data_IF_763189662802
#
_entry.id   IF_763189662802
#
_cell.length_a   1.000
_cell.length_b   1.000
_cell.length_c   1.000
_cell.angle_alpha   90.00
_cell.angle_beta   90.00
_cell.angle_gamma   90.00
#
_symmetry.space_group_name_H-M   'P 1'
#
loop_
_entity.id
_entity.type
_entity.pdbx_description
1 polymer ?
#
# COMPACT_ATOMS: atom_id res chain seq x y z
N UNK A 1 12.86 1.59 5.74
CA UNK A 1 11.68 1.75 4.67
C UNK A 1 11.62 3.32 4.91
N UNK A 2 10.97 4.20 4.34
CA UNK A 2 10.40 5.48 4.15
C UNK A 2 8.83 5.29 3.77
N UNK A 3 8.27 6.28 4.55
CA UNK A 3 6.73 7.07 3.98
C UNK A 3 6.15 8.11 3.31
N UNK A 4 5.74 8.53 2.63
CA UNK A 4 5.84 9.84 1.87
C UNK A 4 4.20 10.28 1.60
N UNK A 5 3.93 11.07 2.64
CA UNK A 5 2.00 11.37 2.20
C UNK A 5 2.54 12.67 1.44
N UNK A 6 1.09 12.44 0.41
CA UNK A 6 0.94 14.26 -0.18
C UNK A 6 0.03 14.54 -0.64
N UNK A 7 -0.66 15.72 -0.75
CA UNK A 7 -2.24 16.12 -0.48
C UNK A 7 -1.65 17.70 -0.97
N UNK A 8 -1.49 18.08 -2.22
CA UNK A 8 -1.14 18.85 -2.46
C UNK A 8 -2.27 19.34 -3.64
N UNK A 9 -3.26 18.67 -4.33
CA UNK A 9 -4.99 19.96 -4.36
C UNK A 9 -5.77 18.96 -5.20
N UNK A 10 -5.46 17.48 -5.30
CA UNK A 10 -6.67 16.66 -6.34
C UNK A 10 -7.11 15.62 -5.62
N UNK A 11 -5.98 14.43 -4.82
CA UNK A 11 -6.38 13.30 -4.35
C UNK A 11 -5.56 13.10 -3.20
N UNK A 12 -5.72 12.44 -2.28
CA UNK A 12 -4.76 11.69 -1.46
C UNK A 12 -3.49 10.80 -1.90
N UNK A 13 -2.07 11.34 -1.44
CA UNK A 13 -1.54 10.20 -2.06
C UNK A 13 -0.51 9.54 -0.91
N UNK A 14 0.31 7.99 -0.98
CA UNK A 14 1.18 7.38 -0.55
C UNK A 14 1.89 6.50 -0.92
N UNK A 15 3.38 6.75 -0.71
CA UNK A 15 4.68 6.72 -1.39
C UNK A 15 5.15 5.59 -0.68
N UNK A 16 5.35 4.63 -0.70
CA UNK A 16 6.54 3.40 0.02
C UNK A 16 7.40 3.62 -0.86
N UNK A 17 9.07 3.78 0.21
CA UNK A 17 10.45 3.52 -0.72
C UNK A 17 11.18 3.21 0.48
N UNK A 18 12.29 2.83 0.14
CA UNK A 18 13.55 2.50 0.60
C UNK A 18 13.90 1.08 0.46
N UNK A 19 15.15 0.83 0.65
CA UNK A 19 15.84 -0.66 0.67
C UNK A 19 15.28 -2.00 0.95
N UNK A 20 14.40 -1.61 2.33
CA UNK A 20 14.18 -2.72 3.01
C UNK A 20 12.75 -3.33 2.49
N UNK A 21 12.06 -2.54 1.54
CA UNK A 21 11.05 -3.15 0.23
C UNK A 21 11.79 -3.99 -0.49
N UNK A 22 12.55 -4.06 -1.33
CA UNK A 22 13.44 -5.13 -2.25
C UNK A 22 14.38 -6.09 -1.14
N UNK A 23 14.77 -5.59 0.15
CA UNK A 23 14.75 -6.91 0.92
C UNK A 23 14.34 -8.04 1.26
N UNK A 24 12.30 -7.80 1.28
CA UNK A 24 11.54 -8.39 1.51
C UNK A 24 11.03 -8.93 0.38
N UNK A 25 11.59 -8.55 -1.49
CA UNK A 25 11.02 -9.44 -2.40
C UNK A 25 9.62 -8.05 -2.85
N UNK A 26 9.36 -7.33 -2.71
CA UNK A 26 8.89 -6.16 -3.27
C UNK A 26 10.01 -5.35 -4.09
N UNK A 27 10.63 -6.44 -5.19
CA UNK A 27 11.39 -5.45 -6.49
C UNK A 27 10.05 -4.50 -7.74
N UNK A 28 11.39 -3.76 -8.59
CA UNK A 28 10.47 -3.60 -9.83
C UNK A 28 9.82 -4.33 -10.41
N UNK A 29 8.72 -4.02 -10.75
CA UNK A 29 7.63 -4.74 -11.58
C UNK A 29 7.00 -6.29 -11.37
N UNK A 30 7.05 -6.11 -9.55
CA UNK A 30 6.40 -7.50 -9.18
C UNK A 30 4.92 -6.70 -9.01
N UNK A 31 3.97 -7.48 -9.00
CA UNK A 31 2.73 -7.46 -8.49
C UNK A 31 2.21 -7.74 -7.31
N UNK A 32 1.50 -6.64 -7.19
CA UNK A 32 0.96 -6.68 -5.81
C UNK A 32 -0.35 -6.58 -5.26
N UNK A 33 -0.82 -7.50 -4.43
CA UNK A 33 -2.26 -7.39 -4.14
C UNK A 33 -2.93 -6.23 -3.12
N UNK A 34 -3.29 -4.96 -2.89
CA UNK A 34 -3.60 -3.55 -2.39
C UNK A 34 -4.94 -4.35 -1.21
N UNK A 35 -5.26 -5.09 0.22
CA UNK A 35 -6.65 -5.08 0.50
C UNK A 35 -6.14 -4.06 1.76
N UNK A 36 -7.54 -3.05 1.70
CA UNK A 36 -8.24 -2.30 2.73
C UNK A 36 -8.67 -2.72 3.74
N UNK A 37 -8.33 -2.52 5.08
CA UNK A 37 -8.57 -3.26 6.29
C UNK A 37 -9.61 -2.18 6.98
N UNK A 38 -10.24 -2.15 8.34
CA UNK A 38 -10.88 -1.20 9.19
C UNK A 38 -9.65 -0.37 9.66
N UNK A 39 -8.50 -0.71 9.93
CA UNK A 39 -7.10 0.08 10.51
C UNK A 39 -6.23 0.40 9.62
N UNK A 40 -6.66 0.41 8.08
CA UNK A 40 -5.20 0.82 7.49
C UNK A 40 -5.32 0.23 6.32
N UNK A 41 -4.08 -1.24 6.31
CA UNK A 41 -3.85 -1.59 4.69
C UNK A 41 -2.92 -2.74 4.76
N UNK A 42 -3.21 -3.61 3.59
CA UNK A 42 -2.33 -4.98 3.57
C UNK A 42 -1.90 -5.32 2.28
N UNK A 43 -0.34 -4.86 2.25
CA UNK A 43 -0.13 -5.61 0.83
C UNK A 43 0.75 -6.66 1.02
N UNK A 44 -0.01 -7.53 0.09
CA UNK A 44 1.13 -8.48 -0.50
C UNK A 44 1.55 -8.79 -1.81
N UNK A 45 2.88 -9.73 -2.17
CA UNK A 45 3.27 -10.02 -3.26
C UNK A 45 2.04 -11.04 -4.30
N UNK A 46 2.17 -10.94 -4.96
CA UNK A 46 1.72 -11.63 -6.17
C UNK A 46 2.32 -12.40 -7.23
N UNK A 47 2.63 -13.48 -6.81
CA UNK A 47 3.93 -14.01 -7.39
C UNK A 47 2.93 -15.38 -8.57
N UNK A 48 2.09 -15.38 -8.42
CA UNK A 48 1.66 -16.70 -9.18
C UNK A 48 0.65 -15.77 -10.34
N UNK A 49 0.91 -15.80 -11.87
CA UNK A 49 0.42 -15.40 -12.64
C UNK A 49 -1.40 -15.90 -12.73
N UNK A 50 -1.96 -16.59 -12.16
CA UNK A 50 -2.93 -16.65 -12.03
C UNK A 50 -3.90 -16.10 -10.88
N UNK A 51 -3.16 -15.94 -10.18
CA UNK A 51 -3.66 -14.89 -8.48
C UNK A 51 -3.47 -13.77 -9.33
N UNK A 52 -3.16 -12.90 -9.91
CA UNK A 52 -2.70 -11.84 -10.63
C UNK A 52 -4.20 -11.55 -11.58
N UNK A 53 -3.88 -12.90 -12.88
CA UNK A 53 -5.06 -12.49 -13.39
C UNK A 53 -6.41 -12.34 -12.72
N UNK A 54 -6.54 -13.46 -11.80
CA UNK A 54 -8.14 -13.53 -11.05
C UNK A 54 -7.88 -12.22 -10.36
N UNK A 55 -6.53 -11.84 -9.74
CA UNK A 55 -7.14 -10.23 -8.50
C UNK A 55 -7.77 -9.76 -9.56
N UNK A 56 -7.04 -9.07 -10.89
CA UNK A 56 -7.29 -7.84 -11.49
C UNK A 56 -8.61 -8.52 -12.39
N UNK A 57 -9.01 -9.64 -12.25
CA UNK A 57 -10.87 -9.01 -13.34
C UNK A 57 -11.97 -9.43 -12.04
N UNK A 58 -11.59 -9.86 -10.50
CA UNK A 58 -12.25 -9.65 -9.33
C UNK A 58 -12.23 -8.80 -8.61
N UNK A 59 -11.65 -8.05 -8.64
CA UNK A 59 -10.89 -6.76 -7.65
C UNK A 59 -12.32 -5.75 -7.48
N UNK A 60 -12.27 -5.38 -6.28
CA UNK A 60 -13.71 -4.48 -5.67
C UNK A 60 -13.06 -3.31 -5.09
N UNK A 61 -13.99 -2.81 -4.22
CA UNK A 61 -13.94 -1.93 -3.20
C UNK A 61 -13.14 -1.93 -2.14
N UNK A 62 -12.42 -3.02 -1.73
CA UNK A 62 -11.81 -3.43 -0.64
C UNK A 62 -10.30 -4.12 -0.85
N UNK A 63 -10.39 -4.81 -2.32
CA UNK A 63 -9.16 -5.25 -3.00
C UNK A 63 -8.73 -4.32 -4.23
N UNK A 64 -7.38 -3.89 -4.46
CA UNK A 64 -7.08 -3.59 -5.92
C UNK A 64 -5.82 -4.02 -6.00
N UNK A 65 -5.44 -4.45 -7.56
CA UNK A 65 -4.25 -4.51 -7.90
C UNK A 65 -3.14 -3.52 -7.77
N UNK A 66 -1.95 -3.55 -7.98
CA UNK A 66 -0.86 -2.85 -8.43
C UNK A 66 0.19 -3.23 -8.56
N UNK A 67 1.35 -2.36 -9.17
CA UNK A 67 2.54 -3.29 -9.19
C UNK A 67 4.15 -1.88 -8.17
N UNK A 68 4.69 -2.85 -8.16
CA UNK A 68 6.14 -1.96 -7.44
C UNK A 68 6.71 -1.25 -8.87
N UNK A 69 6.66 0.31 -9.18
CA UNK A 69 7.25 0.77 -9.75
C UNK A 69 8.49 0.46 -10.44
N UNK A 70 9.03 1.06 -11.05
CA UNK A 70 10.26 0.53 -11.45
C UNK A 70 11.71 0.92 -10.90
N UNK A 71 11.74 2.46 -10.36
CA UNK A 71 12.36 3.09 -8.98
C UNK A 71 12.17 2.19 -7.58
N UNK A 72 11.39 1.17 -7.84
CA UNK A 72 11.02 0.41 -6.31
C UNK A 72 10.27 0.56 -5.86
N UNK A 73 9.52 1.81 -5.62
CA UNK A 73 8.41 2.31 -4.90
C UNK A 73 7.09 1.02 -5.15
N UNK A 74 6.21 1.82 -4.24
CA UNK A 74 4.67 1.63 -4.28
C UNK A 74 4.09 2.97 -4.32
N UNK A 75 3.28 3.62 -5.11
CA UNK A 75 2.46 4.87 -4.89
C UNK A 75 1.05 4.37 -5.12
N UNK A 76 0.36 5.06 -4.45
CA UNK A 76 -0.85 5.19 -4.20
C UNK A 76 -1.85 5.92 -3.76
N UNK A 77 -2.51 6.19 -4.62
CA UNK A 77 -3.68 7.16 -4.95
C UNK A 77 -5.00 7.20 -4.47
N UNK A 78 -5.65 7.99 -4.23
CA UNK A 78 -7.40 8.60 -4.49
C UNK A 78 -7.66 8.63 -2.73
N UNK A 79 -9.12 9.17 -2.85
CA UNK A 79 -9.57 9.51 -1.68
C UNK A 79 -10.02 8.66 -0.74
N UNK A 80 -9.93 7.90 -1.25
CA UNK A 80 -9.92 6.47 0.13
C UNK A 80 -8.90 5.92 0.98
N UNK A 81 -8.02 6.61 0.76
CA UNK A 81 -6.68 6.65 1.87
C UNK A 81 -7.02 8.05 2.67
N UNK A 82 -7.87 8.83 2.64
CA UNK A 82 -8.07 10.30 3.69
C UNK A 82 -9.27 8.96 4.32
N UNK A 83 -10.38 8.62 3.89
CA UNK A 83 -10.82 7.20 4.53
C UNK A 83 -10.73 6.84 5.12
N UNK A 84 -9.51 5.70 5.07
CA UNK A 84 -8.74 5.01 6.01
C UNK A 84 -8.17 5.73 7.19
N UNK A 85 -8.62 7.15 6.98
CA UNK A 85 -7.59 7.68 8.40
C UNK A 85 -6.04 8.13 7.73
N UNK A 86 -6.19 8.04 6.68
CA UNK A 86 -4.36 7.83 5.80
C UNK A 86 -4.37 9.38 5.58
N UNK A 87 -4.09 10.46 6.63
CA UNK A 87 -3.92 11.70 5.82
C UNK A 87 -2.58 12.48 6.45
N UNK A 88 -2.01 13.52 6.37
CA UNK A 88 -0.90 14.56 6.45
C UNK A 88 -0.58 13.71 7.65
N UNK A 89 -1.57 14.59 8.99
CA UNK A 89 -1.54 14.57 10.38
C UNK A 89 -1.79 13.19 11.22
N UNK A 90 -1.46 12.03 10.49
CA UNK A 90 -2.24 11.10 11.12
C UNK A 90 -0.70 10.06 11.07
N UNK A 91 -1.03 9.36 12.36
CA UNK A 91 0.12 8.06 12.86
C UNK A 91 0.17 7.32 12.39
N UNK A 92 1.09 6.57 11.95
CA UNK A 92 0.66 4.98 11.37
C UNK A 92 1.87 4.52 11.63
N UNK A 93 1.91 2.96 12.59
CA UNK A 93 2.46 1.87 12.23
C UNK A 93 2.47 1.49 11.11
N UNK A 94 3.85 0.73 10.73
CA UNK A 94 4.33 0.12 9.35
C UNK A 94 5.55 -0.82 9.98
N UNK A 95 5.02 -2.05 9.58
CA UNK A 95 5.72 -3.11 9.29
C UNK A 95 5.57 -3.90 8.22
N UNK A 96 6.73 -4.67 8.18
CA UNK A 96 6.36 -5.54 7.08
C UNK A 96 6.80 -7.25 7.99
N UNK A 97 5.74 -8.06 7.57
CA UNK A 97 5.24 -9.41 8.43
C UNK A 97 5.62 -10.31 7.10
N UNK A 98 6.11 -11.50 7.56
CA UNK A 98 6.32 -12.92 6.36
C UNK A 98 6.07 -12.27 5.19
N UNK A 99 7.09 -11.17 4.66
CA UNK A 99 6.91 -10.71 3.13
C UNK A 99 5.48 -9.45 2.84
N UNK A 100 5.07 -9.32 3.59
CA UNK A 100 3.61 -8.09 3.98
C UNK A 100 3.84 -7.18 4.16
N UNK A 101 3.71 -5.74 3.44
CA UNK A 101 3.65 -4.33 3.98
C UNK A 101 2.28 -4.14 4.87
N UNK A 102 2.20 -3.92 6.25
CA UNK A 102 1.25 -3.63 6.98
C UNK A 102 1.18 -2.42 7.60
N UNK A 103 0.04 -1.21 7.35
CA UNK A 103 0.33 -0.07 7.58
C UNK A 103 -1.33 0.23 8.20
N UNK A 104 -0.93 0.53 9.60
CA UNK A 104 -1.87 0.82 10.57
C UNK A 104 -2.33 2.12 11.04
N UNK A 105 -3.61 2.78 10.51
CA UNK A 105 -3.67 4.27 10.96
C UNK A 105 -3.89 3.92 12.66
N UNK A 106 -2.78 4.74 13.30
CA UNK A 106 -3.21 4.75 14.72
C UNK A 106 -4.06 6.02 15.64
N UNK A 107 -4.93 5.45 16.11
CA UNK A 107 -5.94 6.17 16.83
C UNK A 107 -5.25 7.88 17.66
N UNK A 108 -5.89 9.03 17.14
CA UNK A 108 -4.86 10.24 18.12
C UNK A 108 -5.95 9.82 19.20
N UNK A 109 -5.19 9.96 20.21
CA UNK A 109 -5.46 9.93 21.55
C UNK A 109 -5.84 11.42 21.98
N UNK A 110 -7.34 11.86 21.83
CA UNK A 110 -7.53 12.98 22.03
C UNK A 110 -7.86 13.28 23.57
#
# INVERSE_FOLDING_TARGET
MKIIYMHDKMLPELMLTGSCLAENGFTANVSVKIQREEQGLKITLVTEEKAWCDLCHYADASVAPDVIHEDGSLYLAGEWLAALGITADARFDMEIVEKMIVIKVLEQRH
#
